data_IF_096335990498
#
_entry.id   IF_096335990498
#
_cell.length_a   1.000
_cell.length_b   1.000
_cell.length_c   1.000
_cell.angle_alpha   90.00
_cell.angle_beta   90.00
_cell.angle_gamma   90.00
#
_symmetry.space_group_name_H-M   'P 1'
#
loop_
_entity.id
_entity.type
_entity.pdbx_description
1 polymer ?
#
# COMPACT_ATOMS: atom_id res chain seq x y z
N UNK A 1 1.14 8.77 -14.69
CA UNK A 1 0.94 9.62 -14.42
C UNK A 1 1.25 8.19 -12.98
N UNK A 2 -0.02 7.12 -13.51
CA UNK A 2 -0.05 5.86 -12.70
C UNK A 2 1.04 5.28 -11.86
N UNK A 3 1.98 4.73 -13.04
CA UNK A 3 3.69 4.16 -13.31
C UNK A 3 4.41 4.97 -12.31
N UNK A 4 4.58 6.33 -12.35
CA UNK A 4 4.92 7.74 -11.27
C UNK A 4 4.83 7.13 -9.83
N UNK A 5 3.11 7.26 -9.74
CA UNK A 5 3.01 7.03 -8.25
C UNK A 5 3.51 6.07 -7.79
N UNK A 6 3.24 4.79 -8.14
CA UNK A 6 3.42 3.46 -7.43
C UNK A 6 4.83 3.13 -7.50
N UNK A 7 5.52 3.47 -8.65
CA UNK A 7 6.99 3.19 -8.61
C UNK A 7 7.44 4.00 -7.56
N UNK A 8 6.99 5.53 -7.07
CA UNK A 8 7.82 6.23 -6.24
C UNK A 8 7.46 5.39 -4.60
N UNK A 9 6.31 4.97 -4.49
CA UNK A 9 5.64 4.64 -3.57
C UNK A 9 7.12 2.98 -3.12
N UNK A 10 7.01 2.02 -4.51
CA UNK A 10 8.05 1.12 -4.61
C UNK A 10 8.83 1.55 -3.85
N UNK A 11 10.33 2.58 -4.60
CA UNK A 11 11.56 2.70 -4.63
C UNK A 11 11.12 3.68 -2.88
N UNK A 12 10.13 4.37 -2.22
CA UNK A 12 10.26 5.00 -0.76
C UNK A 12 10.35 3.71 0.21
N UNK A 13 9.33 2.79 -0.14
CA UNK A 13 9.26 2.11 1.02
C UNK A 13 10.44 0.57 0.66
N UNK A 14 11.73 0.99 -0.39
CA UNK A 14 12.36 0.09 -0.56
C UNK A 14 13.75 0.59 0.18
N UNK A 15 13.56 2.40 0.22
CA UNK A 15 14.49 3.16 1.07
C UNK A 15 14.36 2.84 2.55
N UNK A 16 12.89 2.72 2.92
CA UNK A 16 12.69 2.53 4.23
C UNK A 16 13.17 0.86 4.42
N UNK A 17 13.05 0.10 4.33
CA UNK A 17 13.90 -1.34 3.81
C UNK A 17 15.12 -1.09 4.12
N UNK A 18 15.86 -0.30 3.22
CA UNK A 18 17.51 -0.22 3.28
C UNK A 18 18.10 0.42 4.49
N UNK A 19 17.45 2.01 4.76
CA UNK A 19 17.68 2.37 6.06
C UNK A 19 17.79 1.50 7.29
N UNK A 20 16.75 0.40 7.58
CA UNK A 20 17.05 -0.56 8.58
C UNK A 20 18.24 -1.29 9.06
N UNK A 21 19.20 -1.38 8.27
CA UNK A 21 20.83 -2.01 8.38
C UNK A 21 21.16 -1.80 9.38
N UNK A 22 21.29 -0.76 10.07
CA UNK A 22 21.46 0.44 10.98
C UNK A 22 21.02 -0.46 12.50
N UNK A 23 19.98 -1.23 12.65
CA UNK A 23 19.27 -1.16 13.84
C UNK A 23 19.00 -2.57 13.99
N UNK A 24 18.83 -2.99 15.81
CA UNK A 24 19.37 -4.33 15.89
C UNK A 24 18.30 -5.29 15.13
N UNK A 25 17.22 -5.17 14.98
CA UNK A 25 15.92 -5.86 14.37
C UNK A 25 15.52 -5.52 13.02
N UNK A 26 16.46 -4.50 12.48
CA UNK A 26 16.41 -4.01 10.90
C UNK A 26 16.40 -4.88 10.15
N UNK A 27 16.71 -6.08 9.87
CA UNK A 27 15.99 -7.31 9.33
C UNK A 27 14.38 -7.67 9.10
N UNK A 28 14.06 -7.35 10.37
CA UNK A 28 12.83 -7.78 9.95
C UNK A 28 11.79 -6.92 9.78
N UNK A 29 12.32 -5.50 10.03
CA UNK A 29 11.64 -4.29 9.58
C UNK A 29 12.05 -4.14 8.22
N UNK A 30 13.17 -4.63 7.53
CA UNK A 30 13.43 -4.31 6.11
C UNK A 30 12.14 -5.40 5.48
N UNK A 31 12.13 -6.77 6.38
CA UNK A 31 11.14 -7.48 5.26
C UNK A 31 9.61 -6.92 5.49
N UNK A 32 9.15 -6.30 6.74
CA UNK A 32 7.78 -5.75 6.58
C UNK A 32 7.84 -4.05 5.89
N UNK A 33 8.65 -3.65 5.95
CA UNK A 33 8.87 -2.77 4.33
C UNK A 33 8.82 -2.66 2.79
N UNK A 34 9.49 -4.21 2.87
CA UNK A 34 9.32 -5.08 1.13
C UNK A 34 7.83 -4.88 1.12
N UNK A 35 7.07 -5.09 1.68
CA UNK A 35 5.54 -5.85 1.57
C UNK A 35 5.03 -4.68 0.65
N UNK A 36 4.77 -3.35 1.04
CA UNK A 36 4.13 -2.71 0.82
C UNK A 36 4.96 -1.99 -0.50
N UNK A 37 6.33 -2.21 -0.99
CA UNK A 37 7.03 -2.42 -1.67
C UNK A 37 6.70 -3.19 -3.13
N UNK A 38 6.28 -4.34 -2.80
CA UNK A 38 6.34 -5.36 -3.69
C UNK A 38 5.01 -5.02 -4.28
N UNK A 39 3.52 -4.91 -3.38
CA UNK A 39 2.29 -4.19 -3.85
C UNK A 39 2.51 -2.97 -4.74
N UNK A 40 3.35 -1.77 -4.33
CA UNK A 40 3.57 -0.85 -4.90
C UNK A 40 4.07 -1.14 -6.54
N UNK A 41 5.32 -2.18 -6.47
CA UNK A 41 5.77 -2.83 -7.78
C UNK A 41 4.58 -3.11 -8.90
N UNK A 42 4.27 -4.07 -7.93
CA UNK A 42 3.08 -5.03 -9.12
C UNK A 42 2.06 -4.08 -9.52
N UNK A 43 1.35 -2.78 -8.78
CA UNK A 43 0.98 -1.83 -9.31
C UNK A 43 1.22 -1.11 -10.69
N UNK A 44 2.63 -1.32 -10.25
CA UNK A 44 3.50 -0.06 -11.05
C UNK A 44 3.43 -0.66 -12.40
N UNK A 45 3.91 -2.10 -12.34
CA UNK A 45 4.08 -2.63 -13.54
C UNK A 45 3.43 -3.89 -14.52
N UNK A 46 2.52 -4.55 -13.28
CA UNK A 46 0.95 -5.26 -14.01
C UNK A 46 -0.34 -5.08 -13.20
N UNK A 47 -0.23 -3.88 -13.51
CA UNK A 47 -1.94 -3.24 -13.20
C UNK A 47 -3.52 -4.23 -12.82
N UNK A 48 -3.06 -4.90 -14.32
CA UNK A 48 -3.68 -6.03 -14.65
C UNK A 48 -4.21 -7.55 -13.75
N UNK A 49 -2.92 -7.81 -13.43
CA UNK A 49 -3.53 -8.66 -12.18
C UNK A 49 -4.18 -8.28 -11.03
N UNK A 50 -4.47 -6.76 -10.53
CA UNK A 50 -5.83 -6.58 -9.59
C UNK A 50 -6.67 -6.65 -9.95
N UNK A 51 -7.25 -7.31 -11.39
CA UNK A 51 -8.24 -7.50 -11.89
C UNK A 51 -8.85 -8.69 -11.30
N UNK A 52 -7.73 -9.98 -11.10
CA UNK A 52 -8.38 -11.07 -10.47
C UNK A 52 -8.93 -11.21 -8.72
N UNK A 53 -9.54 -11.76 -8.74
CA UNK A 53 -10.12 -11.74 -7.22
C UNK A 53 -8.98 -12.42 -6.07
N UNK A 54 -8.11 -13.26 -6.16
CA UNK A 54 -7.31 -13.36 -5.61
C UNK A 54 -6.50 -12.82 -5.12
N UNK A 55 -5.53 -11.32 -6.16
CA UNK A 55 -4.89 -10.28 -5.91
C UNK A 55 -5.53 -9.50 -5.19
N UNK A 56 -6.66 -9.43 -5.15
CA UNK A 56 -7.63 -8.22 -4.68
C UNK A 56 -7.78 -8.77 -3.14
N UNK A 57 -8.14 -10.29 -2.82
CA UNK A 57 -8.24 -11.16 -1.59
C UNK A 57 -6.52 -10.99 -0.97
N UNK A 58 -5.57 -10.85 -1.48
CA UNK A 58 -4.21 -11.39 -0.89
C UNK A 58 -4.18 -9.75 -0.32
N UNK A 59 -4.56 -8.49 -0.91
CA UNK A 59 -4.13 -6.90 -0.63
C UNK A 59 -5.04 -7.09 0.22
N UNK A 60 -6.46 -7.33 0.31
CA UNK A 60 -7.13 -7.27 1.11
C UNK A 60 -6.87 -7.53 2.60
N UNK A 61 -6.39 -9.06 2.26
CA UNK A 61 -5.70 -10.10 3.70
C UNK A 61 -4.44 -8.77 4.37
N UNK A 62 -3.38 -8.56 3.38
CA UNK A 62 -2.54 -7.61 3.99
C UNK A 62 -2.89 -6.42 4.33
N UNK A 63 -3.64 -5.64 4.12
CA UNK A 63 -4.44 -4.55 4.83
C UNK A 63 -4.68 -4.92 6.12
N UNK A 64 -5.40 -5.94 6.28
CA UNK A 64 -6.04 -6.50 7.53
C UNK A 64 -4.78 -7.16 8.57
N UNK A 65 -3.50 -7.76 8.31
CA UNK A 65 -2.53 -8.02 8.93
C UNK A 65 -1.68 -6.75 9.11
N UNK A 66 -1.66 -5.53 8.49
CA UNK A 66 -1.25 -4.40 8.38
C UNK A 66 -1.99 -3.54 10.03
N UNK A 67 -3.31 -3.81 9.75
CA UNK A 67 -4.11 -3.13 10.87
C UNK A 67 -3.34 -3.75 12.19
N UNK A 68 -3.55 -5.06 12.70
CA UNK A 68 -3.51 -5.73 13.38
C UNK A 68 -2.07 -5.16 13.97
N UNK A 69 -0.96 -5.46 13.16
CA UNK A 69 -0.13 -4.58 13.18
C UNK A 69 -0.03 -3.61 13.81
N UNK A 70 -0.41 -2.44 13.57
CA UNK A 70 -0.68 -1.05 13.74
C UNK A 70 -1.37 -1.14 14.92
N UNK A 71 -2.14 -2.39 15.61
CA UNK A 71 -2.74 -2.26 17.01
C UNK A 71 -1.79 -2.63 18.10
N UNK A 72 -1.08 -3.89 17.57
CA UNK A 72 0.01 -4.46 17.98
C UNK A 72 1.08 -3.57 18.21
N UNK A 73 1.66 -2.93 17.27
CA UNK A 73 2.35 -1.97 17.50
C UNK A 73 2.31 -0.50 18.21
N UNK A 74 1.07 -0.19 18.52
CA UNK A 74 0.53 1.02 19.00
C UNK A 74 1.57 1.50 20.13
N UNK A 75 1.97 2.68 19.83
CA UNK A 75 3.08 3.43 20.89
C UNK A 75 2.32 3.84 21.99
N UNK A 76 2.43 3.06 22.96
CA UNK A 76 2.17 3.26 24.37
C UNK A 76 2.53 4.66 24.85
N UNK A 77 3.92 5.15 24.75
CA UNK A 77 4.38 6.38 25.24
C UNK A 77 4.13 7.51 25.04
N UNK A 78 3.48 8.18 26.00
CA UNK A 78 3.65 9.52 25.70
C UNK A 78 4.01 10.41 24.35
N UNK A 79 3.07 10.98 24.43
CA UNK A 79 4.20 11.92 22.62
C UNK A 79 4.57 11.21 21.42
N UNK A 80 4.69 10.51 21.55
CA UNK A 80 5.26 9.51 20.61
C UNK A 80 5.21 9.80 18.88
N UNK A 81 4.94 10.70 18.54
CA UNK A 81 4.57 11.48 17.37
C UNK A 81 5.50 12.80 17.41
N UNK A 82 5.95 12.94 19.07
CA UNK A 82 7.18 14.31 18.59
C UNK A 82 8.95 13.61 18.46
N UNK A 83 8.96 14.48 17.39
CA UNK A 83 11.10 14.21 16.82
C UNK A 83 11.95 13.21 17.89
N UNK A 84 11.59 14.33 19.18
CA UNK A 84 12.66 13.48 20.29
C UNK A 84 12.05 12.33 20.74
N UNK A 85 10.80 11.84 20.70
CA UNK A 85 10.65 10.74 21.23
C UNK A 85 10.93 9.55 20.28
N UNK A 86 10.26 9.45 19.00
CA UNK A 86 10.24 8.72 18.09
C UNK A 86 11.63 8.53 17.48
N UNK A 87 12.71 9.13 17.48
CA UNK A 87 13.94 8.99 16.49
C UNK A 87 14.94 8.00 17.66
N UNK A 88 14.50 8.10 19.23
CA UNK A 88 15.05 7.60 20.03
C UNK A 88 14.44 6.53 21.00
N UNK A 89 13.18 6.28 20.69
CA UNK A 89 12.56 5.14 21.38
C UNK A 89 12.19 4.66 20.50
N UNK A 90 12.94 3.04 20.18
CA UNK A 90 12.31 2.13 19.30
C UNK A 90 10.73 1.92 19.22
N UNK A 91 10.10 1.59 20.08
CA UNK A 91 8.89 1.37 20.10
C UNK A 91 7.91 2.10 19.49
N UNK A 92 8.33 3.67 19.71
CA UNK A 92 7.41 4.79 18.74
C UNK A 92 7.75 4.54 17.45
N UNK A 93 9.21 4.58 16.93
CA UNK A 93 9.55 4.06 15.74
C UNK A 93 9.16 3.02 15.17
N UNK A 94 9.30 2.04 15.83
CA UNK A 94 7.88 0.66 15.31
C UNK A 94 6.44 1.11 14.51
N UNK A 95 6.07 1.58 15.89
CA UNK A 95 4.64 1.83 15.94
C UNK A 95 4.08 3.06 14.76
N UNK A 96 5.20 4.24 14.04
CA UNK A 96 5.18 4.85 13.18
C UNK A 96 5.57 4.22 11.73
N UNK A 97 6.51 3.08 11.85
CA UNK A 97 6.70 2.51 11.08
C UNK A 97 5.48 1.65 10.36
N UNK A 98 4.43 0.93 10.92
CA UNK A 98 3.16 0.25 10.71
C UNK A 98 2.53 1.23 10.47
N UNK A 99 2.51 2.21 11.01
CA UNK A 99 1.26 3.01 10.41
C UNK A 99 1.51 3.55 8.88
N UNK A 100 3.20 3.86 8.61
CA UNK A 100 3.70 3.96 6.99
C UNK A 100 3.12 2.63 6.14
N UNK A 101 3.34 1.45 6.58
CA UNK A 101 3.15 0.33 5.67
C UNK A 101 2.03 0.40 5.81
N UNK A 102 0.92 0.81 6.72
CA UNK A 102 -0.81 0.73 6.49
C UNK A 102 -1.10 1.29 4.88
N UNK A 103 -0.46 2.71 5.64
CA UNK A 103 -1.04 4.05 4.51
C UNK A 103 -0.53 3.66 3.30
N UNK A 104 0.54 3.75 2.88
CA UNK A 104 0.87 2.86 1.37
C UNK A 104 0.12 1.77 1.07
N UNK A 105 -0.30 0.73 2.17
CA UNK A 105 -1.16 -0.31 1.52
C UNK A 105 -2.95 0.43 1.18
N UNK A 106 -3.13 0.83 2.18
CA UNK A 106 -4.90 1.75 1.55
C UNK A 106 -4.41 2.45 0.52
N UNK A 107 -3.45 3.39 -0.07
CA UNK A 107 -2.82 4.61 -1.28
C UNK A 107 -2.73 3.53 -1.84
N UNK A 108 -2.33 2.43 -2.33
CA UNK A 108 -2.08 0.99 -3.21
C UNK A 108 -4.22 0.75 -3.31
N UNK A 109 -4.63 0.24 -2.86
CA UNK A 109 -5.94 -0.29 -2.72
C UNK A 109 -6.53 0.85 -3.55
N UNK A 110 -6.99 2.19 -2.78
CA UNK A 110 -7.86 3.09 -3.38
C UNK A 110 -7.18 3.98 -4.34
N UNK A 111 -5.74 3.90 -4.62
CA UNK A 111 -5.77 4.33 -6.39
C UNK A 111 -6.31 3.11 -7.27
N UNK A 112 -5.81 2.21 -7.14
CA UNK A 112 -6.52 1.29 -8.21
C UNK A 112 -8.27 1.25 -8.36
N UNK A 113 -8.69 1.71 -7.68
CA UNK A 113 -9.76 1.68 -7.60
C UNK A 113 -10.46 2.71 -8.28
N UNK A 114 -9.55 4.04 -8.11
CA UNK A 114 -9.85 5.26 -8.94
C UNK A 114 -10.20 5.24 -10.40
N UNK A 115 -9.01 4.32 -10.75
CA UNK A 115 -8.63 3.87 -12.22
C UNK A 115 -9.50 2.53 -13.21
N UNK A 116 -10.62 2.00 -12.38
CA UNK A 116 -11.28 1.45 -13.20
C UNK A 116 -12.19 2.21 -13.91
N UNK A 117 -12.37 2.36 -15.26
CA UNK A 117 -13.20 2.88 -16.29
C UNK A 117 -15.00 2.75 -15.50
N UNK A 118 -15.64 3.40 -15.27
CA UNK A 118 -16.86 2.96 -15.26
C UNK A 118 -17.83 2.49 -16.57
N UNK A 119 -18.33 1.11 -15.96
CA UNK A 119 -18.91 0.44 -17.15
C UNK A 119 -19.66 1.26 -18.00
N UNK A 120 -19.02 1.26 -19.72
CA UNK A 120 -19.44 1.81 -20.35
C UNK A 120 -20.90 1.14 -20.33
N UNK A 121 -21.97 2.46 -20.75
CA UNK A 121 -23.15 1.98 -21.01
C UNK A 121 -23.01 2.29 -22.97
N UNK A 122 -22.79 0.80 -22.94
CA UNK A 122 -22.91 0.09 -24.48
C UNK A 122 -23.87 -0.56 -24.55
N UNK A 123 -25.00 -0.02 -25.27
CA UNK A 123 -25.73 -0.98 -26.63
C UNK A 123 -27.22 -0.88 -25.85
N UNK A 124 -27.85 0.50 -25.31
CA UNK A 124 -29.75 0.17 -25.47
C UNK A 124 -29.96 1.37 -26.45
N UNK A 125 -29.04 2.14 -27.76
CA UNK A 125 -29.98 2.30 -28.63
C UNK A 125 -28.98 1.92 -30.00
N UNK A 126 -29.01 0.49 -30.42
CA UNK A 126 -29.09 0.17 -31.77
C UNK A 126 -30.76 0.56 -32.56
N UNK A 127 -30.83 1.63 -33.13
CA UNK A 127 -31.82 2.41 -33.72
C UNK A 127 -32.07 1.11 -34.78
N UNK A 128 -32.59 0.83 -35.17
CA UNK A 128 -33.06 -0.03 -36.23
C UNK A 128 -33.24 0.41 -37.46
N UNK A 129 -32.33 0.68 -38.70
CA UNK A 129 -32.19 1.15 -39.81
C UNK A 129 -33.29 0.12 -40.51
N UNK A 130 -34.55 0.76 -40.25
CA UNK A 130 -35.30 0.41 -41.61
C UNK A 130 -35.02 0.36 -42.44
N UNK A 131 -35.34 -0.68 -43.50
CA UNK A 131 -34.72 -0.88 -45.24
C UNK A 131 -36.38 -0.40 -45.76
N UNK A 132 -36.33 0.25 -46.71
CA UNK A 132 -37.25 1.05 -47.32
C UNK A 132 -36.41 1.69 -48.78
#
# INVERSE_FOLDING_TARGET
MRMTIFGVLALLMALFAAVQYNDPDGLWWACIYLVPAVWSLMAALRPVWFAKSAVRLALAGTILLALVGCVWYWPAIPHWWRRDVWWVVESAREGIGMMIVLAVLLAVATLLRRERPLPEHSDRVAWPRNRG
#
